data_IF_579647233447
#
_entry.id   IF_579647233447
#
_cell.length_a   1.000
_cell.length_b   1.000
_cell.length_c   1.000
_cell.angle_alpha   90.00
_cell.angle_beta   90.00
_cell.angle_gamma   90.00
#
_symmetry.space_group_name_H-M   'P 1'
#
loop_
_entity.id
_entity.type
_entity.pdbx_description
1 polymer ?
#
# COMPACT_ATOMS: atom_id res chain seq x y z
N UNK A 1 51.16 20.07 7.18
CA UNK A 1 50.38 18.62 6.32
C UNK A 1 49.00 19.09 6.50
N UNK A 2 48.35 19.64 5.84
CA UNK A 2 46.44 19.90 6.00
C UNK A 2 46.09 19.01 4.79
N UNK A 3 45.50 18.50 5.69
CA UNK A 3 44.59 17.37 5.23
C UNK A 3 43.05 17.93 4.65
N UNK A 4 42.74 17.78 3.55
CA UNK A 4 41.50 18.17 2.81
C UNK A 4 40.40 16.76 3.26
N UNK A 5 39.39 17.43 3.78
CA UNK A 5 38.05 16.36 4.12
C UNK A 5 37.39 16.94 2.96
N UNK A 6 37.60 16.14 1.65
CA UNK A 6 36.18 15.98 0.75
C UNK A 6 34.84 14.94 1.27
N UNK A 7 34.21 16.84 0.90
CA UNK A 7 32.44 16.21 1.60
C UNK A 7 32.41 15.52 -0.07
N UNK A 8 31.60 14.34 0.03
CA UNK A 8 30.58 14.04 -1.52
C UNK A 8 29.50 14.13 -1.44
N UNK A 9 29.45 15.78 -1.76
CA UNK A 9 27.76 15.98 -2.18
C UNK A 9 27.00 15.35 -3.30
N UNK A 10 25.81 14.10 -2.67
CA UNK A 10 25.23 13.36 -3.36
C UNK A 10 24.26 14.84 -4.28
N UNK A 11 24.24 15.55 -5.18
CA UNK A 11 23.12 15.95 -5.72
C UNK A 11 21.90 15.05 -6.03
N UNK A 12 21.12 15.38 -5.15
CA UNK A 12 19.83 15.26 -5.28
C UNK A 12 18.56 15.35 -6.55
N UNK A 13 18.39 15.23 -7.55
CA UNK A 13 17.66 15.65 -8.61
C UNK A 13 16.52 15.83 -7.74
N UNK A 14 16.10 16.77 -7.91
CA UNK A 14 14.68 16.74 -7.20
C UNK A 14 13.73 17.10 -8.33
N UNK A 15 12.98 16.40 -9.10
CA UNK A 15 12.06 16.60 -10.05
C UNK A 15 11.03 18.20 -9.33
N UNK A 16 10.89 18.80 -10.93
CA UNK A 16 10.43 20.14 -11.06
C UNK A 16 8.61 19.93 -10.79
N UNK A 17 7.30 20.02 -9.71
CA UNK A 17 6.34 20.07 -10.10
C UNK A 17 6.24 21.80 -9.96
N UNK A 18 5.72 21.81 -11.55
CA UNK A 18 5.78 23.03 -11.81
C UNK A 18 3.80 23.39 -11.12
N UNK A 19 3.93 24.35 -10.33
CA UNK A 19 2.26 24.54 -10.19
C UNK A 19 2.42 26.21 -10.54
N UNK A 20 1.61 26.26 -11.56
CA UNK A 20 1.09 27.48 -11.75
C UNK A 20 0.29 28.09 -11.09
N UNK A 21 0.45 28.99 -10.26
CA UNK A 21 -0.49 30.39 -9.34
C UNK A 21 -0.67 31.54 -9.72
N UNK A 22 -1.56 31.96 -10.42
CA UNK A 22 -2.23 33.31 -10.85
C UNK A 22 -2.48 33.99 -9.95
N UNK A 23 -1.97 35.15 -9.68
CA UNK A 23 -2.39 36.29 -8.72
C UNK A 23 -1.31 36.88 -7.81
N UNK A 24 -0.03 37.14 -8.13
CA UNK A 24 0.18 38.58 -7.69
C UNK A 24 0.26 39.00 -6.58
N UNK A 25 1.29 38.78 -5.26
CA UNK A 25 1.98 39.69 -4.84
C UNK A 25 2.99 38.97 -3.95
N UNK A 26 4.06 39.26 -4.36
CA UNK A 26 5.16 38.16 -3.63
C UNK A 26 5.59 39.33 -2.48
N UNK A 27 5.17 38.88 -1.36
CA UNK A 27 5.99 39.17 0.05
C UNK A 27 6.71 38.50 0.73
N UNK A 28 8.46 39.12 0.24
CA UNK A 28 9.25 38.59 1.44
C UNK A 28 9.08 38.81 2.48
N UNK A 29 8.75 37.76 3.43
CA UNK A 29 9.08 37.39 5.06
C UNK A 29 10.43 37.26 5.01
N UNK A 30 11.37 37.62 5.50
CA UNK A 30 12.91 37.05 5.83
C UNK A 30 12.28 37.22 7.20
N UNK A 31 12.65 35.83 7.56
CA UNK A 31 12.84 36.11 9.46
C UNK A 31 13.90 34.92 9.63
N UNK A 32 14.87 35.32 9.66
CA UNK A 32 16.21 35.15 10.48
C UNK A 32 15.78 35.44 11.74
N UNK A 33 15.72 33.84 12.57
CA UNK A 33 16.18 34.06 13.96
C UNK A 33 17.54 32.75 14.20
N UNK A 34 18.19 33.25 15.17
CA UNK A 34 19.35 32.29 15.63
C UNK A 34 18.43 31.08 16.09
N UNK A 35 19.79 30.30 16.64
CA UNK A 35 19.35 29.22 17.99
C UNK A 35 18.83 29.60 19.15
N UNK A 36 18.43 28.18 19.25
CA UNK A 36 18.24 27.82 21.04
C UNK A 36 17.03 27.03 20.24
N UNK A 37 18.01 25.67 21.48
CA UNK A 37 18.05 24.40 21.42
C UNK A 37 17.18 24.66 23.19
N UNK A 38 16.26 24.06 23.15
CA UNK A 38 16.24 23.28 24.86
C UNK A 38 15.63 21.77 25.01
N UNK A 39 16.64 21.08 25.74
CA UNK A 39 16.03 19.85 26.73
C UNK A 39 14.97 18.66 26.31
N UNK A 40 15.30 17.63 26.42
CA UNK A 40 14.96 16.72 25.93
C UNK A 40 13.92 16.11 27.82
N UNK A 41 12.75 16.10 27.77
CA UNK A 41 12.13 15.12 28.90
C UNK A 41 10.93 16.06 29.59
N UNK A 42 9.46 16.11 28.63
CA UNK A 42 8.36 16.32 29.72
C UNK A 42 7.76 15.38 29.21
N UNK A 43 6.63 14.44 29.68
CA UNK A 43 5.33 13.70 29.51
C UNK A 43 4.20 14.60 29.68
N UNK A 44 3.47 14.65 28.42
CA UNK A 44 2.30 15.23 28.55
C UNK A 44 1.02 14.33 27.49
N UNK A 45 0.25 13.90 27.78
CA UNK A 45 -1.03 13.28 27.32
C UNK A 45 -1.75 14.26 26.46
N UNK A 46 -1.39 14.51 25.21
CA UNK A 46 -2.83 15.77 24.49
C UNK A 46 -4.09 14.48 23.64
N UNK A 47 -5.17 14.69 24.26
CA UNK A 47 -6.26 14.20 23.82
C UNK A 47 -7.14 15.34 22.75
N UNK A 48 -7.10 14.94 21.56
CA UNK A 48 -7.53 16.16 20.73
C UNK A 48 -8.30 15.26 19.67
N UNK A 49 -9.38 14.92 19.65
CA UNK A 49 -10.56 14.72 18.43
C UNK A 49 -10.55 14.19 17.28
N UNK A 50 -11.80 13.44 17.51
CA UNK A 50 -12.36 12.37 16.18
C UNK A 50 -12.49 13.26 14.91
N UNK A 51 -11.38 13.32 13.93
CA UNK A 51 -12.39 13.65 12.42
C UNK A 51 -12.90 12.92 11.95
N UNK A 52 -14.30 12.97 12.02
CA UNK A 52 -15.11 12.42 10.93
C UNK A 52 -14.90 12.49 9.74
N UNK A 53 -14.12 11.49 9.40
CA UNK A 53 -14.30 11.50 7.39
C UNK A 53 -15.52 10.83 6.99
N UNK A 54 -15.93 11.64 6.28
CA UNK A 54 -17.77 11.32 5.56
C UNK A 54 -16.70 10.02 5.25
N UNK A 55 -18.00 9.05 5.73
CA UNK A 55 -17.87 7.73 4.97
C UNK A 55 -18.80 7.67 3.82
N UNK A 56 -18.56 7.57 2.24
CA UNK A 56 -18.87 7.57 1.37
C UNK A 56 -19.14 5.86 1.90
N UNK A 57 -20.99 5.85 1.16
CA UNK A 57 -21.75 4.52 1.37
C UNK A 57 -21.31 4.11 0.58
N UNK A 58 -20.15 3.10 1.44
CA UNK A 58 -19.64 1.84 0.70
C UNK A 58 -20.90 0.69 1.38
N UNK A 59 -21.42 -0.24 0.34
CA UNK A 59 -21.86 -1.37 0.40
C UNK A 59 -21.13 -2.15 1.54
N UNK A 60 -21.76 -2.41 2.45
CA UNK A 60 -20.51 -3.76 3.09
C UNK A 60 -20.26 -4.48 2.59
N UNK A 61 -18.74 -4.87 2.40
CA UNK A 61 -18.23 -6.11 1.79
C UNK A 61 -19.06 -6.98 1.85
N UNK A 62 -19.06 -8.25 1.14
CA UNK A 62 -19.98 -9.70 1.52
C UNK A 62 -19.32 -10.06 2.89
N UNK A 63 -19.78 -10.58 3.98
CA UNK A 63 -19.24 -11.12 5.04
C UNK A 63 -18.95 -12.90 4.39
N UNK A 64 -18.96 -13.49 2.85
CA UNK A 64 -18.72 -14.40 2.93
C UNK A 64 -18.24 -14.35 1.58
N UNK A 65 -16.54 -14.27 1.44
CA UNK A 65 -15.46 -14.89 0.73
C UNK A 65 -14.85 -16.48 0.24
N UNK A 66 -15.00 -16.46 -0.49
CA UNK A 66 -14.80 -18.24 -0.40
C UNK A 66 -13.12 -18.40 -1.16
N UNK A 67 -11.97 -18.98 -0.59
CA UNK A 67 -10.60 -19.03 -0.96
C UNK A 67 -11.55 -20.32 -2.09
N UNK A 68 -10.60 -19.71 -3.64
CA UNK A 68 -11.13 -20.68 -4.56
C UNK A 68 -9.33 -21.71 -4.96
N UNK A 69 -8.23 -21.15 -4.23
CA UNK A 69 -7.31 -21.68 -3.98
C UNK A 69 -5.62 -20.70 -4.65
N UNK A 70 -4.63 -21.75 -4.83
CA UNK A 70 -3.63 -21.10 -5.22
C UNK A 70 -3.54 -21.27 -6.86
N UNK A 71 -2.95 -20.03 -7.62
CA UNK A 71 -2.90 -19.99 -8.58
C UNK A 71 -1.12 -19.71 -8.86
N UNK A 72 -0.59 -20.11 -10.14
CA UNK A 72 0.58 -19.71 -10.93
C UNK A 72 -0.02 -18.04 -11.44
N UNK A 73 1.19 -17.10 -10.81
CA UNK A 73 1.12 -16.08 -11.60
C UNK A 73 1.50 -16.21 -13.48
N UNK A 74 0.93 -16.06 -14.26
CA UNK A 74 1.61 -16.29 -15.59
C UNK A 74 2.06 -14.62 -16.04
N UNK A 75 3.11 -14.77 -16.75
CA UNK A 75 4.18 -13.49 -17.01
C UNK A 75 3.92 -12.40 -18.16
N UNK A 76 2.95 -13.53 -19.49
CA UNK A 76 2.47 -13.10 -20.44
C UNK A 76 0.94 -12.70 -20.44
N UNK A 77 0.14 -13.07 -19.13
CA UNK A 77 -1.37 -12.59 -19.04
C UNK A 77 -1.57 -12.53 -17.35
N UNK A 78 -2.05 -11.46 -17.27
CA UNK A 78 -2.23 -11.17 -15.68
C UNK A 78 -3.55 -12.02 -15.45
N UNK A 79 -3.13 -12.93 -14.22
CA UNK A 79 -4.53 -13.54 -13.45
C UNK A 79 -5.37 -12.89 -12.76
N UNK A 80 -5.90 -11.87 -12.82
CA UNK A 80 -6.07 -11.13 -12.09
C UNK A 80 -6.12 -9.48 -12.96
N UNK A 81 -7.23 -8.80 -12.91
CA UNK A 81 -7.03 -7.24 -13.76
C UNK A 81 -5.99 -6.53 -13.37
N UNK A 82 -6.30 -6.21 -11.87
CA UNK A 82 -5.63 -4.83 -11.49
C UNK A 82 -4.88 -5.34 -9.90
N UNK A 83 -3.72 -5.02 -9.91
CA UNK A 83 -2.90 -4.35 -8.90
C UNK A 83 -3.30 -3.42 -8.11
N UNK A 84 -3.42 -3.81 -7.00
CA UNK A 84 -4.14 -2.44 -6.14
C UNK A 84 -2.69 -2.12 -5.37
N UNK A 85 -2.09 -2.46 -4.86
CA UNK A 85 -0.40 -2.05 -4.22
C UNK A 85 0.45 -2.27 -4.87
N UNK A 86 0.73 -1.76 -6.28
CA UNK A 86 2.21 -2.91 -6.80
C UNK A 86 3.25 -2.38 -6.29
N UNK A 87 3.68 -1.61 -5.43
CA UNK A 87 5.19 -0.98 -4.67
C UNK A 87 4.83 -2.10 -3.23
N UNK A 88 3.76 -2.69 -3.20
CA UNK A 88 3.67 -3.31 -1.96
C UNK A 88 3.15 -2.69 -0.87
N UNK A 89 2.04 -3.01 0.12
CA UNK A 89 1.42 -2.54 1.03
C UNK A 89 1.95 -2.86 2.20
N UNK A 90 2.68 -2.46 3.05
CA UNK A 90 3.12 -2.57 4.12
C UNK A 90 2.47 -3.08 5.76
N UNK A 91 1.15 -3.16 5.52
CA UNK A 91 -0.09 -3.21 6.15
C UNK A 91 -0.89 -4.48 5.70
N UNK A 92 -0.78 -5.10 4.53
CA UNK A 92 -1.56 -5.71 3.70
C UNK A 92 -2.45 -6.84 4.92
N UNK A 93 -3.42 -6.99 4.54
CA UNK A 93 -4.78 -7.81 5.15
C UNK A 93 -5.19 -8.92 4.15
N UNK A 94 -5.66 -9.48 4.31
CA UNK A 94 -6.92 -10.46 3.47
C UNK A 94 -8.20 -9.59 3.44
N UNK A 95 -8.94 -9.10 4.62
CA UNK A 95 -9.61 -8.44 4.79
C UNK A 95 -9.68 -7.17 3.83
N UNK A 96 -8.50 -6.40 3.96
CA UNK A 96 -8.68 -5.12 3.66
C UNK A 96 -8.44 -5.09 2.08
N UNK A 97 -7.69 -6.37 1.35
CA UNK A 97 -8.09 -7.17 -0.35
C UNK A 97 -9.18 -7.12 -0.37
N UNK A 98 -9.54 -7.96 -0.07
CA UNK A 98 -11.42 -8.44 -0.31
C UNK A 98 -12.25 -7.19 -0.18
N UNK A 99 -11.71 -6.25 0.69
CA UNK A 99 -13.05 -5.24 0.65
C UNK A 99 -12.87 -4.25 -0.45
N UNK A 100 -11.13 -4.10 -0.80
CA UNK A 100 -10.91 -2.86 -1.22
C UNK A 100 -11.74 -2.98 -2.98
N UNK A 101 -11.27 -4.41 -2.91
CA UNK A 101 -11.87 -5.32 -4.53
C UNK A 101 -12.96 -5.00 -4.91
N UNK A 102 -14.13 -5.38 -3.74
CA UNK A 102 -15.71 -5.37 -3.51
C UNK A 102 -16.17 -4.30 -4.14
N UNK A 103 -15.54 -3.16 -2.78
CA UNK A 103 -15.54 -1.72 -3.56
C UNK A 103 -15.95 -0.98 -4.61
N UNK A 104 -14.82 -1.75 -5.87
CA UNK A 104 -14.24 -1.43 -6.98
C UNK A 104 -14.59 -2.57 -8.04
N UNK A 105 -15.95 -2.94 -7.40
CA UNK A 105 -16.53 -3.93 -8.27
C UNK A 105 -16.13 -5.29 -8.69
N UNK A 106 -15.05 -5.50 -8.10
CA UNK A 106 -14.60 -6.76 -8.45
C UNK A 106 -15.17 -8.03 -8.20
N UNK A 107 -15.08 -9.28 -8.23
CA UNK A 107 -15.91 -10.52 -8.19
C UNK A 107 -14.60 -11.18 -7.33
N UNK A 108 -13.35 -11.11 -7.63
CA UNK A 108 -12.58 -11.83 -6.90
C UNK A 108 -11.17 -11.05 -6.43
N UNK A 109 -10.70 -11.51 -5.61
CA UNK A 109 -9.86 -10.83 -4.82
C UNK A 109 -8.34 -11.76 -4.89
N UNK A 110 -7.37 -11.09 -5.08
CA UNK A 110 -5.74 -12.17 -4.95
C UNK A 110 -4.67 -11.36 -4.08
N UNK A 111 -4.41 -12.50 -3.19
CA UNK A 111 -3.08 -11.76 -2.47
C UNK A 111 -1.64 -12.61 -2.62
N UNK A 112 -0.40 -11.63 -3.02
CA UNK A 112 0.47 -12.22 -3.64
C UNK A 112 1.66 -11.52 -3.11
N UNK A 113 2.53 -12.75 -2.63
CA UNK A 113 4.16 -12.18 -1.95
C UNK A 113 3.85 -11.43 -0.66
N UNK A 114 2.92 -11.92 0.23
CA UNK A 114 2.97 -11.21 1.39
C UNK A 114 1.79 -9.59 1.69
N UNK A 115 2.96 -9.08 0.69
CA UNK A 115 2.11 -7.47 0.42
C UNK A 115 1.58 -7.07 -0.70
N UNK A 116 0.92 -7.61 -1.75
CA UNK A 116 0.39 -7.43 -2.49
C UNK A 116 -1.01 -7.78 -2.82
N UNK A 117 -1.94 -6.92 -3.30
CA UNK A 117 -3.47 -6.84 -3.40
C UNK A 117 -4.05 -7.18 -5.18
N UNK A 118 -4.60 -7.95 -5.55
CA UNK A 118 -5.08 -8.02 -6.69
C UNK A 118 -6.58 -7.81 -6.76
N UNK A 119 -6.86 -7.35 -7.95
CA UNK A 119 -8.77 -7.71 -8.22
C UNK A 119 -8.89 -7.79 -9.51
N UNK A 120 -9.80 -8.82 -9.57
CA UNK A 120 -10.31 -9.05 -10.92
C UNK A 120 -12.11 -9.57 -11.07
N UNK A 121 -12.47 -9.43 -12.44
CA UNK A 121 -13.61 -9.99 -12.75
C UNK A 121 -13.39 -11.12 -12.80
N UNK A 122 -12.57 -11.80 -13.65
CA UNK A 122 -12.37 -13.38 -13.66
C UNK A 122 -10.81 -13.44 -13.41
N UNK A 123 -11.16 -15.06 -13.70
CA UNK A 123 -9.47 -15.47 -12.61
C UNK A 123 -9.09 -16.41 -14.59
N UNK A 124 -7.95 -15.60 -14.91
CA UNK A 124 -7.26 -16.71 -15.80
C UNK A 124 -6.07 -17.37 -15.36
N UNK A 125 -6.02 -18.59 -15.41
CA UNK A 125 -4.61 -19.09 -14.94
C UNK A 125 -4.93 -20.25 -14.65
N UNK A 126 -3.94 -21.19 -14.40
CA UNK A 126 -3.66 -22.53 -13.93
C UNK A 126 -2.95 -22.58 -12.46
N UNK A 127 -3.93 -23.61 -11.39
CA UNK A 127 -3.85 -23.97 -10.20
C UNK A 127 -1.82 -24.40 -9.88
N UNK A 128 -1.40 -23.95 -8.70
CA UNK A 128 -0.24 -24.34 -8.29
C UNK A 128 -0.07 -25.59 -8.51
N UNK A 129 0.71 -26.25 -8.61
CA UNK A 129 1.23 -27.53 -8.42
C UNK A 129 1.49 -28.04 -6.82
N UNK A 130 1.61 -26.97 -6.21
CA UNK A 130 1.56 -27.26 -4.99
C UNK A 130 0.71 -25.94 -4.46
N UNK A 131 -0.12 -26.23 -3.65
CA UNK A 131 -1.10 -25.57 -2.80
C UNK A 131 -0.36 -25.08 -1.94
N UNK A 132 0.42 -25.01 -0.73
CA UNK A 132 1.20 -24.73 0.32
C UNK A 132 1.68 -23.79 -0.15
N UNK A 133 2.31 -23.77 -1.60
CA UNK A 133 3.08 -22.77 -1.67
C UNK A 133 3.09 -21.11 -1.79
N UNK A 134 0.99 -20.99 -1.24
CA UNK A 134 1.29 -20.15 -1.09
C UNK A 134 0.89 -19.74 0.69
N UNK A 135 2.29 -19.80 0.76
CA UNK A 135 1.76 -19.75 2.71
C UNK A 135 2.67 -18.74 3.28
N UNK A 136 3.00 -17.91 2.20
CA UNK A 136 4.04 -16.13 2.86
C UNK A 136 2.92 -15.84 3.86
N UNK A 137 3.30 -15.30 4.90
CA UNK A 137 2.40 -14.68 5.77
C UNK A 137 2.08 -13.63 5.29
N UNK A 138 0.97 -12.45 5.52
CA UNK A 138 0.99 -11.19 4.86
C UNK A 138 1.75 -10.23 5.84
N UNK A 139 1.86 -8.71 5.18
CA UNK A 139 2.28 -7.96 6.02
C UNK A 139 1.56 -7.49 6.78
N UNK A 140 0.43 -7.06 7.00
CA UNK A 140 -0.03 -6.41 8.24
C UNK A 140 -1.15 -7.48 9.10
N UNK A 141 -0.99 -8.62 8.66
CA UNK A 141 -1.61 -9.64 9.65
C UNK A 141 -0.71 -11.36 9.95
N UNK A 142 0.37 -11.48 10.18
CA UNK A 142 0.98 -12.99 10.32
C UNK A 142 0.80 -14.18 10.43
N UNK A 143 -0.85 -14.23 10.84
CA UNK A 143 -1.22 -15.17 11.21
C UNK A 143 -2.00 -16.03 10.44
N UNK A 144 -1.58 -14.91 9.13
CA UNK A 144 -2.73 -15.75 7.63
C UNK A 144 -1.68 -15.52 6.35
N UNK A 145 -2.33 -16.07 5.23
CA UNK A 145 -1.10 -15.99 4.44
C UNK A 145 -1.40 -15.45 3.45
N UNK A 146 -0.97 -14.85 2.37
CA UNK A 146 -0.88 -14.13 1.38
C UNK A 146 -0.19 -14.77 0.03
N UNK A 147 -0.41 -15.56 -0.22
CA UNK A 147 0.07 -15.89 -1.10
C UNK A 147 1.47 -16.20 -1.46
N UNK A 148 2.70 -16.05 -2.65
CA UNK A 148 3.79 -16.72 -2.79
C UNK A 148 4.39 -15.89 -3.47
N UNK A 149 5.85 -16.26 -4.10
CA UNK A 149 6.32 -15.62 -5.26
C UNK A 149 5.90 -16.44 -6.06
N UNK A 150 5.52 -14.98 -7.07
CA UNK A 150 4.81 -15.65 -8.42
C UNK A 150 3.55 -16.67 -8.36
N UNK A 151 2.30 -16.89 -7.00
CA UNK A 151 1.51 -17.33 -6.17
C UNK A 151 1.00 -16.55 -5.90
N UNK A 152 -0.34 -16.63 -6.87
CA UNK A 152 -1.63 -15.90 -5.96
C UNK A 152 -2.58 -16.62 -5.67
N UNK A 153 -3.04 -16.27 -4.12
CA UNK A 153 -4.08 -17.08 -3.34
C UNK A 153 -5.53 -16.35 -3.49
N UNK A 154 -6.28 -16.80 -4.12
CA UNK A 154 -7.60 -16.11 -4.59
C UNK A 154 -8.95 -16.28 -3.92
N UNK A 155 -9.62 -15.67 -3.80
CA UNK A 155 -10.87 -15.29 -2.79
C UNK A 155 -11.90 -14.98 -3.97
N UNK A 156 -12.99 -15.70 -4.17
CA UNK A 156 -14.09 -15.48 -4.91
C UNK A 156 -15.52 -14.89 -3.71
N UNK A 157 -15.64 -13.56 -4.28
CA UNK A 157 -17.27 -13.14 -3.72
C UNK A 157 -18.40 -14.21 -3.79
N UNK A 158 -19.50 -14.10 -2.21
CA UNK A 158 -20.59 -14.35 -3.22
C UNK A 158 -21.80 -13.34 -2.80
N UNK A 159 -22.36 -13.76 -4.39
CA UNK A 159 -23.09 -12.60 -4.71
C UNK A 159 -24.19 -12.59 -4.09
#
# INVERSE_FOLDING_TARGET
MVGMCRVKTRARRLASVLNYSINGTLRLVWTERLDTEPIPGLTSTISTTNTTTTSSTATPSPTAWTEIGCYVEDLTFPLLDRNMSPDGDASLTIPDCKDTCYRDAYRFAGVQEGNQCWCGTYVIGQWAKNQTDCNVPCTGDKTTYCGGKGLLKIFQEAG
#
